data_IF_678114349354
#
_entry.id   IF_678114349354
#
_cell.length_a   1.000
_cell.length_b   1.000
_cell.length_c   1.000
_cell.angle_alpha   90.00
_cell.angle_beta   90.00
_cell.angle_gamma   90.00
#
_symmetry.space_group_name_H-M   'P 1'
#
loop_
_entity.id
_entity.type
_entity.pdbx_description
1 polymer ?
#
# COMPACT_ATOMS: atom_id res chain seq x y z
N UNK A 1 -16.82 6.77 -1.31
CA UNK A 1 -16.41 6.89 -2.82
C UNK A 1 -16.83 7.88 -3.93
N UNK A 2 -16.30 8.69 -3.92
CA UNK A 2 -17.28 10.14 -5.04
C UNK A 2 -16.95 10.42 -6.61
N UNK A 3 -17.50 10.03 -7.46
CA UNK A 3 -17.20 10.06 -8.20
C UNK A 3 -17.48 11.58 -8.91
N UNK A 4 -16.59 11.88 -9.76
CA UNK A 4 -16.64 13.80 -10.84
C UNK A 4 -16.49 13.31 -12.09
N UNK A 5 -17.80 13.34 -12.93
CA UNK A 5 -17.30 13.71 -14.71
C UNK A 5 -16.43 14.73 -14.96
N UNK A 6 -16.10 14.93 -15.71
CA UNK A 6 -14.66 15.65 -16.33
C UNK A 6 -15.18 16.66 -17.19
N UNK A 7 -16.69 16.05 -17.89
CA UNK A 7 -17.14 17.10 -18.92
C UNK A 7 -18.05 18.02 -18.53
N UNK A 8 -18.82 17.58 -17.55
CA UNK A 8 -19.76 18.49 -16.70
C UNK A 8 -19.51 18.69 -15.61
N UNK A 9 -18.46 18.45 -14.71
CA UNK A 9 -18.03 18.42 -13.48
C UNK A 9 -19.40 18.06 -12.50
N UNK A 10 -20.22 16.98 -12.98
CA UNK A 10 -20.89 16.19 -11.95
C UNK A 10 -20.17 15.40 -11.09
N UNK A 11 -20.58 15.46 -9.89
CA UNK A 11 -20.73 15.10 -8.95
C UNK A 11 -21.63 13.65 -8.38
N UNK A 12 -21.13 12.50 -7.84
CA UNK A 12 -21.95 11.36 -7.57
C UNK A 12 -21.48 10.36 -6.75
N UNK A 13 -22.46 9.80 -5.94
CA UNK A 13 -21.97 8.27 -5.55
C UNK A 13 -21.75 7.51 -6.13
N UNK A 14 -22.97 7.14 -7.49
CA UNK A 14 -22.27 6.39 -8.17
C UNK A 14 -23.04 6.61 -9.57
N UNK A 15 -22.15 6.26 -10.52
CA UNK A 15 -22.74 6.42 -11.96
C UNK A 15 -23.23 4.99 -12.57
N UNK A 16 -24.17 4.48 -12.66
CA UNK A 16 -24.53 3.46 -13.65
C UNK A 16 -23.92 3.03 -14.77
N UNK A 17 -23.76 2.06 -14.96
CA UNK A 17 -22.56 1.82 -16.30
C UNK A 17 -21.35 2.68 -16.53
N UNK A 18 -21.09 3.14 -15.73
CA UNK A 18 -19.65 4.25 -16.20
C UNK A 18 -20.43 5.68 -17.01
N UNK A 19 -21.21 5.76 -17.18
CA UNK A 19 -21.90 7.08 -18.17
C UNK A 19 -22.53 7.79 -16.93
N UNK A 20 -21.98 9.53 -17.18
CA UNK A 20 -22.79 10.86 -16.07
C UNK A 20 -24.03 10.71 -16.81
N UNK A 21 -24.94 10.89 -15.86
CA UNK A 21 -26.68 10.95 -15.80
C UNK A 21 -26.86 12.68 -16.24
N UNK A 22 -26.11 13.25 -16.15
CA UNK A 22 -26.34 14.75 -16.51
C UNK A 22 -25.63 15.16 -17.50
N UNK A 23 -24.68 14.40 -17.83
CA UNK A 23 -24.12 14.78 -20.01
C UNK A 23 -23.66 13.42 -20.67
N UNK A 24 -23.78 12.10 -20.10
CA UNK A 24 -24.05 11.28 -21.11
C UNK A 24 -22.92 11.01 -21.68
N UNK A 25 -21.81 11.60 -21.08
CA UNK A 25 -20.15 11.34 -21.05
C UNK A 25 -19.39 10.37 -20.11
N UNK A 26 -18.85 9.68 -20.88
CA UNK A 26 -17.97 8.54 -20.12
C UNK A 26 -17.09 8.72 -19.08
N UNK A 27 -16.53 10.01 -19.55
CA UNK A 27 -15.69 10.31 -18.75
C UNK A 27 -15.66 10.91 -17.68
N UNK A 28 -15.19 9.88 -16.51
CA UNK A 28 -16.02 10.13 -14.91
C UNK A 28 -14.28 9.82 -14.63
N UNK A 29 -14.08 10.42 -13.61
CA UNK A 29 -12.94 10.24 -12.34
C UNK A 29 -13.52 9.80 -11.17
N UNK A 30 -13.04 8.95 -10.56
CA UNK A 30 -13.32 8.56 -8.95
C UNK A 30 -12.23 9.55 -8.18
N UNK A 31 -12.99 10.36 -7.65
CA UNK A 31 -12.69 11.04 -6.57
C UNK A 31 -12.21 10.29 -5.44
N UNK A 32 -11.06 9.51 -5.47
CA UNK A 32 -10.64 8.99 -4.65
C UNK A 32 -10.38 9.93 -3.66
N UNK A 33 -11.35 9.48 -2.42
CA UNK A 33 -11.06 10.83 -1.08
C UNK A 33 -9.86 10.39 -0.60
N UNK A 34 -8.85 12.02 -0.44
CA UNK A 34 -7.93 12.20 -0.20
C UNK A 34 -7.26 11.50 0.63
N UNK A 35 -7.13 9.67 0.48
CA UNK A 35 -6.74 8.48 1.48
C UNK A 35 -5.40 8.98 1.27
N UNK A 36 -4.67 9.88 2.27
CA UNK A 36 -3.60 9.75 2.05
C UNK A 36 -2.82 8.15 1.85
N UNK A 37 -1.48 8.22 1.46
CA UNK A 37 -0.67 6.74 1.31
C UNK A 37 -0.42 6.23 2.64
N UNK A 38 -1.05 4.90 2.69
CA UNK A 38 -0.79 4.40 3.82
C UNK A 38 0.63 4.26 4.41
N UNK A 39 0.58 4.82 5.65
CA UNK A 39 1.85 5.37 5.98
C UNK A 39 2.62 3.88 6.37
N UNK A 40 3.81 4.01 5.79
CA UNK A 40 4.53 2.85 5.67
C UNK A 40 4.48 1.94 7.08
N UNK A 41 4.24 0.62 6.97
CA UNK A 41 3.85 -0.23 8.04
C UNK A 41 5.22 -0.29 8.53
N UNK A 42 5.31 0.18 9.79
CA UNK A 42 6.72 0.09 10.74
C UNK A 42 7.11 -1.31 10.53
N UNK A 43 7.98 -1.83 9.66
CA UNK A 43 8.19 -3.21 10.21
C UNK A 43 8.77 -3.34 11.03
N UNK A 44 7.97 -5.11 12.19
CA UNK A 44 8.61 -5.10 13.94
C UNK A 44 9.93 -4.95 13.95
N UNK A 45 10.52 -4.33 14.77
CA UNK A 45 11.83 -4.42 15.67
C UNK A 45 12.29 -6.05 15.66
N UNK A 46 11.51 -7.01 16.04
CA UNK A 46 11.91 -8.24 16.41
C UNK A 46 12.76 -8.93 15.08
N UNK A 47 12.09 -8.90 13.98
CA UNK A 47 12.87 -9.39 12.92
C UNK A 47 14.39 -9.43 12.84
N UNK A 48 14.81 -8.20 12.82
CA UNK A 48 16.46 -7.01 12.94
C UNK A 48 17.00 -8.19 13.63
N UNK A 49 16.53 -8.26 15.22
CA UNK A 49 17.04 -8.90 16.34
C UNK A 49 17.15 -10.39 16.08
N UNK A 50 16.15 -11.01 15.57
CA UNK A 50 16.30 -12.91 15.18
C UNK A 50 17.62 -13.07 13.88
N UNK A 51 17.57 -12.00 13.09
CA UNK A 51 18.46 -12.24 12.45
C UNK A 51 19.59 -11.80 12.53
N UNK A 52 20.19 -11.11 13.88
CA UNK A 52 21.44 -10.62 14.59
C UNK A 52 21.66 -11.59 15.18
N UNK A 53 20.75 -12.08 15.82
CA UNK A 53 20.82 -13.54 17.21
C UNK A 53 21.33 -14.73 16.46
N UNK A 54 20.67 -14.80 14.88
CA UNK A 54 21.35 -16.25 14.46
C UNK A 54 22.28 -15.88 13.85
N UNK A 55 23.10 -14.85 13.05
CA UNK A 55 23.94 -14.30 12.77
C UNK A 55 24.96 -14.40 13.62
N UNK A 56 25.07 -14.35 14.95
CA UNK A 56 25.89 -14.24 15.99
C UNK A 56 26.22 -15.57 16.55
N UNK A 57 25.08 -16.64 16.48
CA UNK A 57 24.46 -17.90 17.09
C UNK A 57 25.76 -18.77 15.50
N UNK A 58 25.57 -18.78 14.19
CA UNK A 58 26.35 -19.37 12.97
C UNK A 58 27.97 -18.90 13.59
N UNK A 59 28.56 -17.73 13.56
CA UNK A 59 29.75 -17.59 13.98
C UNK A 59 30.30 -18.33 14.97
N UNK A 60 29.74 -17.88 16.20
CA UNK A 60 29.85 -18.69 17.62
C UNK A 60 30.43 -20.46 16.89
N UNK A 61 29.66 -20.82 16.68
CA UNK A 61 29.36 -22.56 15.70
C UNK A 61 30.62 -22.45 14.82
N UNK A 62 31.27 -21.59 14.41
CA UNK A 62 31.75 -21.73 13.06
C UNK A 62 33.26 -21.85 14.23
N UNK A 63 33.78 -20.41 14.77
CA UNK A 63 34.93 -20.25 15.65
C UNK A 63 34.93 -21.88 16.67
N UNK A 64 33.73 -22.32 17.07
CA UNK A 64 34.01 -23.33 18.04
C UNK A 64 34.14 -24.65 16.99
N UNK A 65 33.93 -25.00 16.05
CA UNK A 65 34.27 -25.82 15.33
C UNK A 65 35.14 -25.65 14.22
N UNK A 66 36.21 -24.70 14.20
CA UNK A 66 37.58 -24.71 13.68
C UNK A 66 38.38 -24.26 14.91
N UNK A 67 38.17 -25.78 16.16
CA UNK A 67 39.99 -25.60 16.38
C UNK A 67 40.32 -26.12 15.33
N UNK A 68 41.94 -25.53 15.48
CA UNK A 68 42.76 -25.72 14.50
C UNK A 68 43.56 -27.24 15.10
#
# INVERSE_FOLDING_TARGET
MTYQCLTCSYKGVFFKGGVCPACGSANIKQLASSTKPPAPKVRKPYMLLFACALWLYLLVEIVRKWPG
#
